data_IF_033093506028
#
_entry.id   IF_033093506028
#
_cell.length_a   1.000
_cell.length_b   1.000
_cell.length_c   1.000
_cell.angle_alpha   90.00
_cell.angle_beta   90.00
_cell.angle_gamma   90.00
#
_symmetry.space_group_name_H-M   'P 1'
#
loop_
_entity.id
_entity.type
_entity.pdbx_description
1 polymer ?
#
# COMPACT_ATOMS: atom_id res chain seq x y z
N UNK A 1 -9.90 -5.27 -17.85
CA UNK A 1 -8.26 -5.82 -16.81
C UNK A 1 -8.81 -5.56 -15.69
N UNK A 2 -8.45 -6.56 -14.33
CA UNK A 2 -8.50 -6.07 -13.43
C UNK A 2 -7.67 -4.86 -12.49
N UNK A 3 -8.80 -3.93 -12.46
CA UNK A 3 -8.14 -2.40 -11.94
C UNK A 3 -8.28 -2.39 -10.26
N UNK A 4 -6.99 -1.98 -9.42
CA UNK A 4 -5.87 -1.00 -10.05
C UNK A 4 -5.37 -2.19 -10.86
N UNK A 5 -4.36 -2.02 -11.35
CA UNK A 5 -3.23 -3.39 -11.59
C UNK A 5 -2.21 -2.55 -10.83
N UNK A 6 -1.43 -3.93 -10.52
CA UNK A 6 0.45 -3.37 -9.82
C UNK A 6 1.17 -2.02 -10.57
N UNK A 7 1.33 -2.20 -12.05
CA UNK A 7 1.43 -0.78 -12.40
C UNK A 7 0.97 0.24 -12.34
N UNK A 8 -0.81 0.21 -12.13
CA UNK A 8 -1.64 1.88 -11.69
C UNK A 8 -0.96 2.10 -10.09
N UNK A 9 -0.48 0.81 -9.14
CA UNK A 9 -0.38 1.10 -7.73
C UNK A 9 1.45 1.72 -7.87
N UNK A 10 2.22 1.07 -9.02
CA UNK A 10 3.53 1.31 -8.29
C UNK A 10 3.12 2.97 -8.88
N UNK A 11 2.85 3.47 -10.00
CA UNK A 11 2.38 4.88 -9.98
C UNK A 11 2.06 5.38 -9.00
N UNK A 12 0.85 5.31 -8.36
CA UNK A 12 0.30 6.06 -7.15
C UNK A 12 1.69 6.01 -6.16
N UNK A 13 2.20 5.10 -5.64
CA UNK A 13 3.13 5.19 -4.09
C UNK A 13 4.22 6.00 -4.88
N UNK A 14 4.66 6.04 -5.92
CA UNK A 14 6.34 6.69 -6.46
C UNK A 14 5.84 8.03 -7.25
N UNK A 15 4.45 8.74 -6.83
CA UNK A 15 4.07 9.94 -7.91
C UNK A 15 4.64 11.18 -7.08
N UNK A 16 5.14 11.17 -5.94
CA UNK A 16 5.84 12.14 -4.97
C UNK A 16 7.60 11.87 -5.28
N UNK A 17 7.75 11.19 -5.55
CA UNK A 17 9.63 10.60 -6.21
C UNK A 17 9.45 11.84 -7.16
N UNK A 18 10.45 12.39 -6.66
CA UNK A 18 11.33 13.35 -8.18
C UNK A 18 12.19 13.03 -8.88
N UNK A 19 12.62 13.61 -10.16
CA UNK A 19 13.00 12.53 -11.36
C UNK A 19 14.84 12.21 -11.09
N UNK A 20 15.12 11.49 -10.59
CA UNK A 20 16.74 11.56 -10.24
C UNK A 20 16.63 10.52 -8.89
N UNK A 21 15.79 10.74 -8.28
CA UNK A 21 15.55 10.44 -6.61
C UNK A 21 15.03 8.32 -6.62
N UNK A 22 15.42 8.12 -5.80
CA UNK A 22 15.09 6.47 -5.91
C UNK A 22 14.24 6.54 -5.19
N UNK A 23 13.16 5.39 -6.20
CA UNK A 23 11.66 5.07 -5.76
C UNK A 23 11.59 4.36 -4.90
N UNK A 24 10.43 4.64 -4.49
CA UNK A 24 9.87 4.12 -2.83
C UNK A 24 9.35 2.23 -3.04
N UNK A 25 9.38 2.04 -3.97
CA UNK A 25 8.89 0.77 -4.79
C UNK A 25 9.30 0.49 -6.13
N UNK A 26 10.05 -0.49 -6.14
CA UNK A 26 10.84 -0.97 -7.62
C UNK A 26 10.08 -2.38 -7.68
N UNK A 27 9.23 -2.93 -6.88
CA UNK A 27 8.68 -4.18 -6.76
C UNK A 27 7.71 -4.22 -6.59
N UNK A 28 7.02 -5.44 -7.21
CA UNK A 28 5.60 -6.16 -7.08
C UNK A 28 5.28 -6.65 -5.53
N UNK A 29 6.33 -7.08 -5.13
CA UNK A 29 6.25 -7.71 -4.02
C UNK A 29 6.62 -6.43 -2.46
N UNK A 30 6.84 -5.15 -2.95
CA UNK A 30 6.87 -4.69 -1.77
C UNK A 30 5.40 -4.01 -1.50
N UNK A 31 4.36 -3.70 -2.80
CA UNK A 31 3.06 -3.41 -2.86
C UNK A 31 2.36 -4.88 -1.98
N UNK A 32 2.61 -6.08 -2.37
CA UNK A 32 2.10 -6.97 -1.86
C UNK A 32 2.57 -7.29 0.18
N UNK A 33 3.31 -7.16 0.09
CA UNK A 33 3.67 -6.78 1.56
C UNK A 33 2.78 -6.25 2.39
N UNK A 34 3.42 -4.67 1.61
CA UNK A 34 2.79 -3.63 2.81
C UNK A 34 1.22 -3.84 2.71
N UNK A 35 0.49 -4.41 1.51
CA UNK A 35 -1.20 -4.69 1.68
C UNK A 35 -1.63 -5.32 2.61
N UNK A 36 -0.24 -6.40 2.60
CA UNK A 36 -0.69 -7.65 3.80
C UNK A 36 -0.75 -7.25 4.96
N UNK A 37 0.18 -6.33 5.06
CA UNK A 37 0.81 -6.11 6.56
C UNK A 37 -0.53 -5.14 6.89
N UNK A 38 -0.97 -4.41 6.03
CA UNK A 38 -2.24 -3.31 6.51
C UNK A 38 -3.31 -4.16 6.46
N UNK A 39 -3.35 -5.29 5.59
CA UNK A 39 -5.12 -5.96 5.95
C UNK A 39 -4.92 -6.74 7.16
N UNK A 40 -4.01 -7.19 7.57
CA UNK A 40 -3.76 -7.57 9.32
C UNK A 40 -4.33 -6.49 10.35
N UNK A 41 -3.76 -5.48 10.17
CA UNK A 41 -4.32 -4.30 11.04
C UNK A 41 -5.66 -3.81 10.90
N UNK A 42 -6.31 -4.30 9.55
CA UNK A 42 -7.42 -4.15 9.78
C UNK A 42 -8.37 -5.13 10.27
N UNK A 43 -7.74 -6.29 10.10
CA UNK A 43 -8.47 -7.85 11.23
C UNK A 43 -7.94 -7.15 12.23
N UNK A 44 -7.11 -6.54 13.13
CA UNK A 44 -6.97 -6.51 14.28
C UNK A 44 -7.63 -5.36 15.02
N UNK A 45 -8.42 -4.71 14.05
CA UNK A 45 -9.78 -3.96 14.96
C UNK A 45 -9.20 -2.68 14.24
N UNK A 46 -8.13 -2.39 13.30
CA UNK A 46 -7.99 -0.70 12.76
C UNK A 46 -8.82 -0.37 12.07
N UNK A 47 -9.45 0.95 12.36
CA UNK A 47 -10.23 1.83 11.19
C UNK A 47 -9.03 1.95 10.02
N UNK A 48 -10.10 1.81 9.07
CA UNK A 48 -10.21 1.71 7.29
C UNK A 48 -10.11 3.57 7.29
N UNK A 49 -9.06 3.74 6.59
CA UNK A 49 -8.39 5.07 6.23
C UNK A 49 -9.76 5.59 4.86
N UNK A 50 -10.29 4.46 4.24
CA UNK A 50 -11.19 4.61 3.03
C UNK A 50 -12.69 4.42 3.48
N UNK A 51 -13.82 5.41 3.20
CA UNK A 51 -15.15 4.43 3.13
C UNK A 51 -15.15 2.75 2.98
N UNK A 52 -15.16 1.89 4.13
CA UNK A 52 -15.28 0.16 3.53
C UNK A 52 -16.78 0.48 4.19
N UNK A 53 -17.23 -1.14 3.09
CA UNK A 53 -18.31 -1.56 3.57
C UNK A 53 -18.17 -3.11 4.66
N UNK A 54 -19.49 -3.16 5.28
CA UNK A 54 -19.68 -4.30 6.15
C UNK A 54 -19.30 -5.33 4.92
N UNK A 55 -18.24 -6.44 5.39
CA UNK A 55 -18.47 -7.13 4.61
C UNK A 55 -16.95 -7.38 3.55
N UNK A 56 -16.92 -6.26 3.59
CA UNK A 56 -15.42 -5.87 2.68
C UNK A 56 -14.38 -6.86 3.12
N UNK A 57 -13.35 -7.44 1.57
CA UNK A 57 -12.21 -8.10 2.58
C UNK A 57 -11.16 -7.11 2.65
N UNK A 58 -10.71 -7.34 4.19
CA UNK A 58 -9.11 -6.31 4.46
C UNK A 58 -8.28 -6.28 3.29
N UNK A 59 -7.86 -7.05 2.77
CA UNK A 59 -7.22 -6.75 1.31
C UNK A 59 -7.38 -5.63 0.65
N UNK A 60 -8.80 -6.05 0.28
CA UNK A 60 -9.59 -5.18 -0.34
C UNK A 60 -9.69 -3.48 -0.45
N UNK A 61 -10.28 -3.72 1.01
CA UNK A 61 -9.58 -2.00 1.58
C UNK A 61 -8.07 -1.43 1.57
N UNK A 62 -7.24 -2.35 2.03
CA UNK A 62 -5.87 -2.17 2.17
C UNK A 62 -5.18 -1.46 0.79
N UNK A 63 -5.99 -2.29 -0.69
CA UNK A 63 -5.35 -1.86 -1.74
C UNK A 63 -5.99 -0.85 -2.65
N UNK A 64 -7.24 0.03 -1.77
CA UNK A 64 -8.11 0.88 -2.23
C UNK A 64 -7.47 1.60 -1.34
N UNK A 65 -6.78 2.34 0.12
CA UNK A 65 -6.52 2.87 0.95
C UNK A 65 -4.85 3.04 0.02
N UNK A 66 -3.81 2.11 -0.39
CA UNK A 66 -2.94 2.19 -1.44
C UNK A 66 -3.39 2.95 -2.73
N UNK A 67 -4.27 2.47 -3.37
CA UNK A 67 -5.27 3.56 -4.59
C UNK A 67 -5.05 4.90 -4.52
N UNK A 68 -6.07 5.07 -3.61
CA UNK A 68 -6.40 6.13 -3.19
C UNK A 68 -5.04 7.07 -2.41
N UNK A 69 -4.20 6.56 -2.24
CA UNK A 69 -3.11 7.36 -1.76
C UNK A 69 -3.00 7.64 0.40
N UNK A 70 -3.99 6.74 0.74
CA UNK A 70 -3.77 7.33 2.02
C UNK A 70 -3.37 6.11 2.61
N UNK A 71 -2.99 4.93 2.31
CA UNK A 71 -1.96 3.99 2.73
C UNK A 71 -0.50 4.39 1.98
N UNK A 72 0.64 4.73 3.07
CA UNK A 72 2.01 4.99 2.47
C UNK A 72 2.79 4.26 2.69
N UNK A 73 3.66 3.73 1.90
CA UNK A 73 4.49 2.53 1.89
C UNK A 73 5.99 3.45 2.22
N UNK A 74 6.62 3.49 3.21
CA UNK A 74 7.47 4.15 4.07
C UNK A 74 8.65 3.06 3.27
N UNK A 75 10.36 3.32 3.07
CA UNK A 75 11.28 2.63 2.59
C UNK A 75 11.71 2.19 3.90
N UNK A 76 11.95 1.27 4.11
CA UNK A 76 12.77 0.70 5.42
C UNK A 76 14.20 1.09 5.26
N UNK A 77 14.50 2.29 6.06
CA UNK A 77 16.17 2.46 5.98
C UNK A 77 16.37 1.59 6.81
N UNK A 78 17.50 0.51 6.52
CA UNK A 78 17.48 -0.33 6.98
C UNK A 78 18.43 -0.39 8.28
N UNK A 79 17.59 0.51 9.23
CA UNK A 79 18.39 0.25 10.80
C UNK A 79 16.88 -0.04 11.60
N UNK A 80 16.19 -1.54 11.44
CA UNK A 80 15.53 -2.07 12.54
C UNK A 80 16.43 -3.36 12.60
N UNK A 81 17.89 -3.39 12.98
CA UNK A 81 18.30 -4.32 13.72
C UNK A 81 18.68 -3.81 15.08
N UNK A 82 17.87 -4.20 16.35
CA UNK A 82 17.93 -4.29 17.33
C UNK A 82 16.93 -5.14 18.06
#
# INVERSE_FOLDING_TARGET
>A
MLHPSYTDLMKVVNKDVEEGESKIVNSRYSIVMATSKRARQLIAGELPLVPAKNGDKPLSIAIEELNEGKLKIMAENAEEEE
#
